data_IF_190831693524
#
_entry.id   IF_190831693524
#
_cell.length_a   1.000
_cell.length_b   1.000
_cell.length_c   1.000
_cell.angle_alpha   90.00
_cell.angle_beta   90.00
_cell.angle_gamma   90.00
#
_symmetry.space_group_name_H-M   'P 1'
#
loop_
_entity.id
_entity.type
_entity.pdbx_description
1 polymer ?
#
# COMPACT_ATOMS: atom_id res chain seq x y z
N UNK A 1 -3.07 9.14 -36.68
CA UNK A 1 -3.26 8.12 -36.41
C UNK A 1 -1.63 8.38 -35.50
N UNK A 2 -2.44 9.28 -33.95
CA UNK A 2 -1.42 9.44 -32.85
C UNK A 2 -1.15 8.61 -32.48
N UNK A 3 0.37 8.35 -32.38
CA UNK A 3 0.89 7.87 -30.84
C UNK A 3 0.41 8.76 -29.46
N UNK A 4 -0.31 7.02 -28.65
CA UNK A 4 -0.96 7.92 -27.67
C UNK A 4 0.38 7.69 -26.26
N UNK A 5 0.99 8.94 -26.63
CA UNK A 5 2.06 8.97 -25.62
C UNK A 5 1.53 8.16 -24.32
N UNK A 6 2.18 7.54 -23.65
CA UNK A 6 1.98 7.13 -22.34
C UNK A 6 2.20 8.13 -21.04
N UNK A 7 0.80 9.01 -20.99
CA UNK A 7 0.87 9.99 -19.90
C UNK A 7 -0.14 8.97 -18.63
N UNK A 8 1.06 8.48 -18.33
CA UNK A 8 1.14 7.75 -16.99
C UNK A 8 1.15 9.32 -15.81
N UNK A 9 -0.22 10.06 -15.25
CA UNK A 9 -0.30 10.49 -14.47
C UNK A 9 0.35 9.64 -13.40
N UNK A 10 1.35 8.75 -13.14
CA UNK A 10 2.14 8.97 -12.09
C UNK A 10 2.41 9.86 -10.94
N UNK A 11 1.23 9.64 -9.51
CA UNK A 11 1.35 10.53 -8.34
C UNK A 11 2.82 10.55 -8.07
N UNK A 12 3.29 11.77 -8.15
CA UNK A 12 4.39 11.79 -7.82
C UNK A 12 5.49 11.24 -6.72
N UNK A 13 6.03 9.89 -7.18
CA UNK A 13 7.08 9.12 -6.57
C UNK A 13 7.56 10.19 -5.77
N UNK A 14 7.19 9.75 -4.15
CA UNK A 14 8.06 10.34 -3.19
C UNK A 14 9.61 9.90 -2.73
N UNK A 15 10.33 10.45 -3.78
CA UNK A 15 12.00 10.19 -3.58
C UNK A 15 12.70 10.02 -2.16
N UNK A 16 12.29 10.91 -1.21
CA UNK A 16 13.28 11.15 -0.09
C UNK A 16 12.38 9.91 0.56
N UNK A 17 11.68 9.39 0.90
CA UNK A 17 11.16 8.03 1.93
C UNK A 17 11.13 6.46 0.96
N UNK A 18 11.37 6.74 -0.90
CA UNK A 18 11.87 5.70 -0.78
C UNK A 18 13.44 5.46 -0.96
N UNK A 19 14.20 6.15 -1.23
CA UNK A 19 15.90 6.45 -0.67
C UNK A 19 15.86 6.00 0.80
N UNK A 20 15.14 6.45 1.59
CA UNK A 20 15.37 6.62 2.93
C UNK A 20 14.97 4.98 3.47
N UNK A 21 13.66 4.70 2.77
CA UNK A 21 13.40 3.12 3.30
C UNK A 21 13.98 1.79 3.11
N UNK A 22 14.78 1.84 1.36
CA UNK A 22 15.74 1.35 0.79
C UNK A 22 16.61 0.97 1.85
N UNK A 23 17.32 2.19 2.20
CA UNK A 23 18.46 2.13 2.60
C UNK A 23 18.32 1.59 4.61
N UNK A 24 17.47 1.86 5.02
CA UNK A 24 17.47 1.49 6.26
C UNK A 24 16.42 -0.45 6.25
N UNK A 25 15.88 -0.34 5.12
CA UNK A 25 15.77 -2.05 5.55
C UNK A 25 16.71 -3.09 4.86
N UNK A 26 17.60 -2.10 4.73
CA UNK A 26 19.36 -2.92 4.02
C UNK A 26 20.58 -2.55 5.22
N UNK A 27 19.73 -2.14 6.51
CA UNK A 27 20.95 -1.66 7.81
C UNK A 27 21.72 -0.52 6.97
N UNK A 28 21.62 -0.25 6.09
CA UNK A 28 23.25 0.89 5.63
C UNK A 28 23.19 2.50 5.87
N UNK A 29 24.08 2.78 5.98
CA UNK A 29 24.79 3.95 6.50
C UNK A 29 24.63 4.72 5.31
N UNK A 30 24.25 6.06 5.07
CA UNK A 30 24.11 7.18 4.18
C UNK A 30 25.47 7.20 2.93
N UNK A 31 26.70 7.01 3.67
CA UNK A 31 27.84 6.57 2.43
C UNK A 31 27.77 5.37 2.16
N UNK A 32 27.56 4.68 2.52
CA UNK A 32 27.29 3.29 2.00
C UNK A 32 26.52 3.34 0.80
N UNK A 33 25.25 3.73 1.05
CA UNK A 33 24.27 3.84 -0.57
C UNK A 33 25.09 4.70 -1.56
N UNK A 34 25.48 5.98 -0.91
CA UNK A 34 26.39 6.74 -1.79
C UNK A 34 27.28 5.77 -2.86
N UNK A 35 28.29 5.30 -2.35
CA UNK A 35 29.08 4.31 -2.48
C UNK A 35 28.25 3.31 -3.68
N UNK A 36 27.39 2.64 -3.54
CA UNK A 36 26.74 1.80 -4.40
C UNK A 36 26.05 2.51 -5.39
N UNK A 37 25.56 3.49 -5.59
CA UNK A 37 24.90 4.21 -6.41
C UNK A 37 25.66 4.95 -7.08
N UNK A 38 26.82 5.04 -6.88
CA UNK A 38 28.57 6.01 -7.20
C UNK A 38 27.97 7.89 -6.88
N UNK A 39 27.68 7.93 -6.30
CA UNK A 39 27.26 9.52 -5.92
C UNK A 39 27.83 9.83 -4.47
N UNK A 40 27.26 10.91 -4.13
CA UNK A 40 27.96 11.44 -2.88
C UNK A 40 27.20 11.45 -1.73
N UNK A 41 27.52 11.24 -0.25
CA UNK A 41 26.73 10.84 0.52
C UNK A 41 26.30 12.28 0.57
N UNK A 42 26.65 13.53 0.47
CA UNK A 42 25.50 14.68 0.52
C UNK A 42 24.41 14.59 -0.26
N UNK A 43 24.48 13.97 -1.21
CA UNK A 43 22.77 14.07 -2.56
C UNK A 43 22.37 12.95 -1.79
N UNK A 44 22.94 11.73 -1.04
CA UNK A 44 21.76 10.79 -0.74
C UNK A 44 21.00 11.23 0.98
N UNK A 45 21.59 12.11 1.52
CA UNK A 45 21.60 13.45 2.26
C UNK A 45 20.18 14.23 1.83
N UNK A 46 20.62 14.64 1.14
CA UNK A 46 19.57 16.25 -0.20
C UNK A 46 18.33 15.37 -0.67
N UNK A 47 18.85 13.94 -0.69
CA UNK A 47 17.18 13.52 -1.50
C UNK A 47 16.23 12.58 -0.45
N UNK A 48 17.60 12.21 0.80
CA UNK A 48 16.47 11.78 2.10
C UNK A 48 15.60 13.15 3.06
N UNK A 49 15.98 13.97 2.89
CA UNK A 49 15.29 15.35 3.26
C UNK A 49 14.58 16.20 2.28
N UNK A 50 14.31 15.53 1.31
CA UNK A 50 13.40 16.54 -0.01
C UNK A 50 14.16 17.72 -0.31
N UNK A 51 15.51 17.76 0.10
CA UNK A 51 15.78 19.30 -0.69
C UNK A 51 16.57 18.86 -2.20
N UNK A 52 16.46 17.49 -2.11
CA UNK A 52 16.53 17.42 -3.99
C UNK A 52 16.24 16.42 -4.72
N UNK A 53 15.59 16.25 -5.87
CA UNK A 53 14.83 15.25 -6.36
C UNK A 53 16.15 14.35 -6.68
N UNK A 54 16.29 12.58 -6.93
CA UNK A 54 17.50 12.20 -8.23
C UNK A 54 17.21 11.91 -9.25
N UNK A 55 18.08 12.33 -10.27
CA UNK A 55 18.48 12.31 -11.83
C UNK A 55 17.30 10.99 -12.07
N UNK A 56 17.04 10.60 -13.43
CA UNK A 56 16.12 9.69 -13.36
C UNK A 56 17.14 8.94 -13.64
N UNK A 57 18.42 8.86 -14.19
CA UNK A 57 19.13 7.34 -14.37
C UNK A 57 19.57 7.02 -12.44
N UNK A 58 19.63 7.57 -11.50
CA UNK A 58 19.48 7.74 -10.12
C UNK A 58 18.16 6.35 -9.71
N UNK A 59 17.34 7.26 -10.43
CA UNK A 59 15.66 7.00 -9.80
C UNK A 59 15.54 5.54 -10.39
N UNK A 60 16.22 4.75 -11.66
CA UNK A 60 16.28 3.80 -12.20
C UNK A 60 17.38 2.32 -11.72
N UNK A 61 18.16 3.39 -11.30
CA UNK A 61 19.37 2.80 -10.62
C UNK A 61 18.90 2.41 -8.71
N UNK A 62 18.27 3.17 -8.21
CA UNK A 62 17.50 2.87 -6.76
C UNK A 62 16.45 1.46 -6.84
N UNK A 63 15.45 2.02 -7.99
CA UNK A 63 14.52 0.62 -8.55
C UNK A 63 15.71 -0.53 -8.64
N UNK A 64 16.53 -0.63 -9.36
CA UNK A 64 17.35 -2.17 -9.79
C UNK A 64 17.90 -2.48 -8.62
N UNK A 65 18.24 -1.62 -7.32
CA UNK A 65 19.31 -1.83 -5.99
C UNK A 65 17.97 -2.63 -5.39
N UNK A 66 16.72 -1.86 -5.40
CA UNK A 66 15.57 -2.39 -4.09
C UNK A 66 15.01 -3.72 -4.68
N UNK A 67 14.66 -3.65 -6.36
CA UNK A 67 14.58 -5.11 -6.79
C UNK A 67 15.08 -6.34 -7.41
N UNK A 68 16.37 -5.95 -7.11
CA UNK A 68 17.61 -7.11 -7.07
C UNK A 68 17.16 -7.56 -5.75
N UNK A 69 17.28 -6.94 -5.02
CA UNK A 69 17.67 -7.57 -3.72
C UNK A 69 15.62 -7.92 -2.95
N UNK A 70 14.69 -7.51 -3.55
CA UNK A 70 13.57 -8.62 -3.48
C UNK A 70 13.31 -9.44 -4.56
N UNK A 71 13.72 -9.53 -6.26
CA UNK A 71 13.28 -10.36 -6.90
C UNK A 71 13.88 -11.65 -7.16
N UNK A 72 13.06 -12.46 -6.68
CA UNK A 72 12.95 -14.01 -7.57
C UNK A 72 10.87 -14.43 -7.88
N UNK A 73 10.20 -13.35 -7.72
CA UNK A 73 8.84 -13.21 -7.88
C UNK A 73 8.38 -12.02 -8.65
N UNK A 74 7.63 -12.26 -10.09
CA UNK A 74 7.11 -11.56 -10.76
C UNK A 74 6.02 -10.23 -9.74
N UNK A 75 5.61 -9.40 -10.58
CA UNK A 75 4.50 -8.52 -10.00
C UNK A 75 3.51 -9.72 -10.24
N UNK A 76 3.40 -10.23 -11.36
CA UNK A 76 1.93 -11.21 -11.50
C UNK A 76 2.21 -12.52 -10.92
N UNK A 77 3.13 -12.81 -10.58
CA UNK A 77 3.36 -14.22 -9.41
C UNK A 77 3.39 -13.77 -7.97
N UNK A 78 3.32 -12.66 -7.73
CA UNK A 78 3.24 -11.96 -6.50
C UNK A 78 1.43 -11.53 -6.29
N UNK A 79 1.09 -10.92 -7.14
CA UNK A 79 -0.49 -10.89 -6.93
C UNK A 79 -1.61 -12.33 -7.34
N UNK A 80 -0.84 -13.34 -7.48
CA UNK A 80 -1.51 -14.42 -8.09
C UNK A 80 -0.96 -15.33 -6.80
N UNK A 81 -0.30 -15.28 -5.77
CA UNK A 81 -0.01 -15.56 -4.72
C UNK A 81 -1.01 -15.26 -3.80
N UNK A 82 -1.05 -13.59 -3.44
CA UNK A 82 -2.68 -12.80 -2.77
C UNK A 82 -3.63 -13.02 -3.25
N UNK A 83 -4.16 -13.37 -4.86
CA UNK A 83 -5.39 -13.69 -5.00
C UNK A 83 -6.28 -15.17 -4.40
N UNK A 84 -4.60 -16.22 -3.98
CA UNK A 84 -4.85 -17.50 -3.36
C UNK A 84 -5.15 -17.76 -2.18
N UNK A 85 -4.79 -16.61 -1.56
CA UNK A 85 -4.41 -16.55 0.02
C UNK A 85 -5.54 -16.43 1.02
N UNK A 86 -5.76 -17.19 2.01
CA UNK A 86 -7.14 -18.20 2.50
C UNK A 86 -7.52 -16.68 3.73
N UNK A 87 -6.99 -15.96 4.16
CA UNK A 87 -7.66 -14.73 4.92
C UNK A 87 -7.76 -13.58 3.98
N UNK A 88 -8.32 -12.72 4.87
CA UNK A 88 -8.33 -11.42 4.02
C UNK A 88 -7.60 -10.93 3.74
N UNK A 89 -7.02 -10.13 2.18
CA UNK A 89 -5.56 -9.83 1.87
C UNK A 89 -6.26 -9.08 0.55
N UNK A 90 -6.13 -7.52 0.80
CA UNK A 90 -6.04 -6.94 -0.27
C UNK A 90 -5.27 -6.25 -0.97
N UNK A 91 -5.18 -5.85 -2.30
CA UNK A 91 -3.74 -4.83 -2.71
C UNK A 91 -4.46 -3.59 -3.26
N UNK A 92 -4.20 -2.47 -2.87
CA UNK A 92 -4.88 -1.23 -3.13
C UNK A 92 -3.72 -0.17 -3.47
N UNK A 93 -3.88 0.67 -4.46
CA UNK A 93 -2.95 1.64 -4.87
C UNK A 93 -3.50 2.76 -4.48
N UNK A 94 -2.32 3.81 -4.72
CA UNK A 94 -2.57 5.50 -3.54
C UNK A 94 -4.05 6.18 -4.34
N UNK A 95 -5.03 5.72 -5.11
CA UNK A 95 -5.83 6.29 -5.77
C UNK A 95 -7.21 5.50 -5.12
N UNK A 96 -6.93 4.54 -4.16
CA UNK A 96 -7.94 3.29 -3.58
C UNK A 96 -8.75 2.27 -4.55
N UNK A 97 -7.79 2.22 -5.73
CA UNK A 97 -8.77 1.32 -6.83
C UNK A 97 -7.87 -0.21 -6.61
N UNK A 98 -8.40 -1.05 -6.26
CA UNK A 98 -8.57 -2.38 -5.29
C UNK A 98 -7.65 -3.54 -6.53
N UNK A 99 -6.59 -3.33 -7.12
CA UNK A 99 -5.76 -3.92 -7.42
C UNK A 99 -6.35 -5.64 -7.77
N UNK A 100 -6.12 -6.01 -6.31
CA UNK A 100 -6.26 -7.71 -6.08
C UNK A 100 -6.80 -7.96 -4.97
N UNK A 101 -8.16 -8.58 -4.76
CA UNK A 101 -8.61 -9.24 -2.99
C UNK A 101 -8.36 -10.80 -3.68
N UNK A 102 -8.23 -11.04 -2.02
CA UNK A 102 -7.73 -12.67 -2.18
C UNK A 102 -9.37 -13.55 -2.15
N UNK A 103 -8.78 -14.60 -1.89
CA UNK A 103 -10.06 -15.67 -1.85
C UNK A 103 -10.54 -15.68 -0.08
N UNK A 104 -9.61 -15.30 0.71
CA UNK A 104 -10.25 -14.93 1.93
C UNK A 104 -11.39 -13.98 1.73
N UNK A 105 -10.95 -12.28 1.24
CA UNK A 105 -11.43 -11.57 1.20
C UNK A 105 -12.61 -11.62 0.57
N UNK A 106 -12.66 -12.29 -0.78
CA UNK A 106 -13.84 -12.83 -1.24
C UNK A 106 -14.87 -13.68 -1.12
N UNK A 107 -14.41 -14.30 -0.12
CA UNK A 107 -15.55 -14.76 0.53
C UNK A 107 -16.01 -14.52 2.35
N UNK A 108 -15.44 -13.49 2.78
CA UNK A 108 -15.82 -12.75 3.38
C UNK A 108 -17.15 -12.11 3.10
N UNK A 109 -16.85 -11.24 2.02
CA UNK A 109 -18.10 -10.40 1.51
C UNK A 109 -18.80 -11.04 0.58
N UNK A 110 -18.93 -12.72 0.31
CA UNK A 110 -19.51 -13.29 -0.66
C UNK A 110 -19.47 -12.64 -2.24
N UNK A 111 -18.40 -12.72 -2.66
CA UNK A 111 -18.24 -11.97 -4.08
C UNK A 111 -17.39 -12.76 -4.95
N UNK A 112 -17.79 -11.98 -6.37
CA UNK A 112 -16.78 -12.77 -7.53
C UNK A 112 -15.82 -11.77 -7.53
N UNK A 113 -14.49 -12.21 -7.90
CA UNK A 113 -13.64 -11.18 -8.24
C UNK A 113 -13.56 -9.79 -8.66
N UNK A 114 -13.99 -9.70 -9.82
CA UNK A 114 -14.53 -8.81 -10.75
C UNK A 114 -15.80 -8.06 -10.21
N UNK A 115 -16.42 -8.45 -9.03
CA UNK A 115 -17.28 -7.26 -8.48
C UNK A 115 -16.50 -6.53 -7.04
N UNK A 116 -15.29 -6.97 -7.15
CA UNK A 116 -14.09 -6.07 -6.59
C UNK A 116 -13.13 -5.21 -6.96
N UNK A 117 -12.19 -6.37 -7.82
CA UNK A 117 -11.05 -5.80 -8.34
C UNK A 117 -11.56 -4.78 -9.56
N UNK A 118 -10.32 -4.14 -9.28
CA UNK A 118 -10.96 -2.26 -10.45
C UNK A 118 -12.09 -1.35 -9.69
N UNK A 119 -12.37 -1.58 -9.22
CA UNK A 119 -13.44 -0.99 -8.24
C UNK A 119 -12.78 -0.10 -7.11
N UNK A 120 -13.03 1.80 -6.88
CA UNK A 120 -12.47 2.01 -6.04
C UNK A 120 -12.97 2.09 -4.51
N UNK A 121 -12.31 2.12 -3.47
CA UNK A 121 -12.52 2.13 -2.32
C UNK A 121 -13.63 2.87 -1.89
N UNK A 122 -14.01 3.93 -2.00
CA UNK A 122 -15.39 4.81 -1.96
C UNK A 122 -16.29 4.25 -3.34
N UNK A 123 -15.87 3.59 -4.27
CA UNK A 123 -17.48 2.53 -4.86
C UNK A 123 -17.49 1.44 -4.27
N UNK A 124 -16.81 0.71 -3.50
CA UNK A 124 -17.12 -0.46 -3.44
C UNK A 124 -17.77 -0.89 -1.72
N UNK A 125 -17.08 0.16 -1.05
CA UNK A 125 -17.43 0.20 0.14
C UNK A 125 -18.13 1.89 0.93
N UNK A 126 -19.18 1.27 1.88
CA UNK A 126 -19.28 2.53 2.67
C UNK A 126 -18.66 2.36 4.40
N UNK A 127 -18.86 2.88 5.35
CA UNK A 127 -18.33 2.98 6.57
C UNK A 127 -16.60 3.64 6.29
N UNK A 128 -15.92 2.84 7.31
CA UNK A 128 -15.12 3.15 7.51
C UNK A 128 -13.89 3.37 6.34
N UNK A 129 -13.60 2.49 5.38
CA UNK A 129 -12.96 1.80 4.51
C UNK A 129 -12.22 3.23 3.83
N UNK A 130 -13.48 4.30 3.48
CA UNK A 130 -12.84 5.13 2.79
C UNK A 130 -12.28 6.62 3.50
N UNK A 131 -12.35 7.16 4.88
CA UNK A 131 -12.30 7.51 5.62
C UNK A 131 -10.75 7.37 6.06
N UNK A 132 -10.96 5.99 6.41
CA UNK A 132 -9.50 4.87 6.54
C UNK A 132 -7.94 5.21 5.32
N UNK A 133 -8.73 5.28 4.10
CA UNK A 133 -8.05 5.26 2.81
C UNK A 133 -7.37 6.51 2.63
N UNK A 134 -8.33 7.68 3.09
CA UNK A 134 -7.83 9.08 3.17
C UNK A 134 -7.18 9.35 3.98
N UNK A 135 -7.16 8.55 5.24
CA UNK A 135 -6.04 9.01 6.51
C UNK A 135 -4.58 8.12 6.03
N UNK A 136 -4.55 6.75 5.40
CA UNK A 136 -3.39 6.07 4.89
C UNK A 136 -2.66 7.00 3.91
N UNK A 137 -3.40 7.77 3.26
CA UNK A 137 -3.16 8.92 2.37
C UNK A 137 -2.03 9.95 2.48
N UNK A 138 -3.31 11.05 3.90
CA UNK A 138 -2.57 12.05 4.13
C UNK A 138 -1.50 11.63 5.11
N UNK A 139 -1.31 10.71 5.96
CA UNK A 139 -0.32 10.19 6.73
C UNK A 139 0.91 9.45 6.14
N UNK A 140 0.80 9.89 4.73
CA UNK A 140 1.94 9.20 3.97
C UNK A 140 2.47 7.79 3.62
N UNK A 141 0.88 6.67 4.05
CA UNK A 141 2.19 5.86 3.24
C UNK A 141 2.19 5.37 1.89
N UNK A 142 1.43 6.20 1.36
CA UNK A 142 2.34 5.88 -0.62
C UNK A 142 3.49 6.36 -0.48
N UNK A 143 3.98 7.09 0.48
CA UNK A 143 5.28 7.75 0.26
C UNK A 143 5.96 6.78 1.27
N UNK A 144 5.42 6.10 2.08
CA UNK A 144 6.65 5.02 2.97
C UNK A 144 7.24 5.65 3.99
N UNK A 145 6.02 6.83 4.49
CA UNK A 145 6.39 7.23 5.66
C UNK A 145 5.66 6.71 7.15
N UNK A 146 4.62 5.89 6.40
CA UNK A 146 4.00 4.71 7.34
C UNK A 146 4.32 3.53 7.49
N UNK A 147 5.02 3.13 8.67
CA UNK A 147 5.13 1.66 8.70
C UNK A 147 4.18 0.61 8.82
N UNK A 148 3.13 0.86 9.40
CA UNK A 148 2.24 0.19 9.50
C UNK A 148 0.69 1.11 10.27
N UNK A 149 -0.47 0.53 9.83
CA UNK A 149 -1.48 1.23 10.46
C UNK A 149 -2.09 0.07 10.87
N UNK A 150 -3.16 0.06 12.05
CA UNK A 150 -4.22 -0.81 12.75
C UNK A 150 -5.22 -0.61 12.68
N UNK A 151 -6.25 -1.06 12.49
CA UNK A 151 -7.61 -0.61 12.30
C UNK A 151 -9.02 -2.19 12.95
N UNK A 152 -9.89 -1.35 13.50
CA UNK A 152 -10.93 -2.00 14.01
C UNK A 152 -12.33 -1.39 13.18
N UNK A 153 -12.81 -1.79 11.95
CA UNK A 153 -13.40 -0.86 11.15
C UNK A 153 -15.02 -1.62 11.05
N UNK A 154 -15.93 -0.74 10.90
CA UNK A 154 -17.37 -1.17 10.68
C UNK A 154 -17.37 -1.01 8.86
N UNK A 155 -17.27 -1.63 8.27
CA UNK A 155 -17.89 -1.32 6.79
C UNK A 155 -19.00 -2.38 6.26
N UNK A 156 -19.86 -1.26 4.90
CA UNK A 156 -20.80 -2.26 4.47
C UNK A 156 -20.08 -2.55 2.81
N UNK A 157 -20.12 -3.40 2.21
CA UNK A 157 -19.44 -3.59 0.59
C UNK A 157 -21.13 -3.59 0.17
N UNK A 158 -20.98 -2.43 -0.86
CA UNK A 158 -22.07 -2.20 -1.93
C UNK A 158 -21.82 -3.17 -2.92
N UNK A 159 -22.27 -4.39 -3.05
CA UNK A 159 -21.99 -5.18 -4.19
C UNK A 159 -22.60 -4.53 -5.70
N UNK A 160 -22.70 -5.04 -6.89
CA UNK A 160 -22.79 -4.84 -7.82
C UNK A 160 -24.10 -4.76 -8.37
N UNK A 161 -24.88 -5.89 -7.95
CA UNK A 161 -26.31 -6.41 -7.86
C UNK A 161 -27.28 -5.09 -7.27
N UNK A 162 -26.37 -4.84 -6.44
CA UNK A 162 -27.07 -3.69 -5.19
C UNK A 162 -27.26 -4.50 -4.25
N UNK A 163 -26.97 -5.49 -3.97
CA UNK A 163 -26.86 -6.22 -1.75
C UNK A 163 -25.89 -5.27 -1.60
N UNK A 164 -26.50 -5.24 -0.39
CA UNK A 164 -25.41 -4.59 0.89
C UNK A 164 -24.82 -5.28 1.74
N UNK A 165 -23.66 -5.32 1.76
CA UNK A 165 -22.85 -6.41 2.70
C UNK A 165 -22.17 -5.98 4.15
N UNK A 166 -22.95 -5.83 5.50
CA UNK A 166 -22.06 -5.25 6.47
C UNK A 166 -21.29 -6.33 7.51
N UNK A 167 -19.96 -5.93 7.04
CA UNK A 167 -18.78 -6.67 7.81
C UNK A 167 -18.26 -6.19 8.97
N UNK A 168 -17.78 -6.56 10.18
CA UNK A 168 -16.74 -5.75 10.91
C UNK A 168 -15.11 -6.69 10.76
N UNK A 169 -14.75 -5.70 10.21
CA UNK A 169 -12.51 -6.35 10.29
C UNK A 169 -11.64 -5.71 10.96
N UNK A 170 -10.94 -6.34 11.42
CA UNK A 170 -9.79 -6.12 12.06
C UNK A 170 -8.79 -6.17 11.08
N UNK A 171 -7.93 -4.61 10.50
CA UNK A 171 -6.93 -4.55 9.72
C UNK A 171 -5.74 -4.00 10.31
N UNK A 172 -4.51 -4.63 9.64
CA UNK A 172 -3.47 -4.34 9.46
C UNK A 172 -3.02 -3.89 8.22
N UNK A 173 -2.86 -2.39 8.05
CA UNK A 173 -2.71 -2.03 6.54
C UNK A 173 -0.49 -1.44 6.52
N UNK A 174 0.15 -2.21 5.40
CA UNK A 174 1.52 -1.99 5.78
C UNK A 174 1.80 -1.38 3.91
N UNK A 175 2.70 -0.48 3.90
CA UNK A 175 3.27 -0.18 2.63
C UNK A 175 3.67 -1.49 1.77
N UNK A 176 3.69 -1.74 0.48
CA UNK A 176 4.28 -3.03 -0.28
C UNK A 176 4.67 -2.43 -1.17
N UNK A 177 5.82 -2.49 -1.84
CA UNK A 177 6.57 -1.70 -2.78
C UNK A 177 6.30 -3.22 -4.30
N UNK A 178 5.72 -3.17 -5.31
CA UNK A 178 5.63 -3.55 -6.08
C UNK A 178 5.95 -3.58 -7.32
N UNK A 179 6.76 -4.42 -7.96
CA UNK A 179 6.98 -4.28 -9.78
C UNK A 179 7.20 -3.26 -10.57
N UNK A 180 8.24 -2.19 -10.33
CA UNK A 180 7.86 -0.43 -10.88
C UNK A 180 7.32 0.39 -9.84
N UNK A 181 7.35 1.66 -10.08
CA UNK A 181 7.83 2.51 -9.09
C UNK A 181 6.21 2.99 -8.15
N UNK A 182 5.87 1.91 -7.60
CA UNK A 182 4.23 1.87 -7.29
C UNK A 182 4.53 1.16 -5.88
N UNK A 183 4.13 2.41 -4.62
CA UNK A 183 4.04 1.35 -3.41
C UNK A 183 2.43 1.40 -3.47
N UNK A 184 1.67 0.33 -3.03
CA UNK A 184 0.33 -0.17 -3.02
C UNK A 184 0.49 -0.32 -1.54
N UNK A 185 -0.94 0.01 -0.87
CA UNK A 185 -1.62 -0.19 0.66
C UNK A 185 -1.98 -2.44 0.47
N UNK A 186 -1.18 -2.59 1.33
CA UNK A 186 -1.42 -4.09 1.87
C UNK A 186 -2.45 -4.24 2.83
N UNK A 187 -3.32 -4.69 2.31
CA UNK A 187 -4.23 -4.71 3.74
C UNK A 187 -4.49 -6.39 4.29
N UNK A 188 -4.39 -6.44 5.45
CA UNK A 188 -4.38 -7.78 5.74
C UNK A 188 -5.07 -8.06 7.21
N UNK A 189 -6.76 -8.71 6.89
CA UNK A 189 -7.56 -8.03 8.04
C UNK A 189 -8.02 -10.04 8.42
N UNK A 190 -8.99 -9.66 9.67
CA UNK A 190 -10.20 -10.74 9.44
C UNK A 190 -11.49 -10.02 10.24
N UNK A 191 -12.39 -11.09 9.27
CA UNK A 191 -14.08 -10.70 9.86
C UNK A 191 -13.82 -10.81 11.51
N UNK A 192 -14.32 -10.10 12.23
CA UNK A 192 -14.57 -9.88 13.70
C UNK A 192 -16.45 -10.07 13.68
N UNK A 193 -16.74 -10.42 15.18
CA UNK A 193 -17.96 -10.32 15.96
C UNK A 193 -18.21 -8.75 15.83
N UNK A 194 -19.35 -8.33 16.13
CA UNK A 194 -19.64 -7.12 16.66
C UNK A 194 -19.09 -6.51 17.91
N UNK A 195 -19.70 -7.67 18.39
CA UNK A 195 -18.86 -7.20 19.88
C UNK A 195 -17.34 -7.28 20.39
N UNK A 196 -16.64 -8.33 19.55
CA UNK A 196 -15.09 -8.07 19.17
C UNK A 196 -14.49 -6.52 18.95
N UNK A 197 -15.55 -5.97 17.39
CA UNK A 197 -15.69 -4.88 17.10
C UNK A 197 -15.57 -3.93 18.45
N UNK A 198 -16.84 -3.88 19.16
CA UNK A 198 -17.04 -2.94 20.05
C UNK A 198 -15.76 -2.81 21.48
N UNK A 199 -16.01 -4.14 21.31
CA UNK A 199 -14.39 -4.25 22.71
C UNK A 199 -13.19 -3.57 22.40
N UNK A 200 -12.53 -4.23 21.05
CA UNK A 200 -11.29 -3.63 20.42
C UNK A 200 -11.61 -2.09 20.58
N UNK A 201 -12.33 -1.69 19.68
CA UNK A 201 -12.94 -0.04 19.62
C UNK A 201 -12.63 0.58 20.77
N UNK A 202 -13.24 0.27 21.92
CA UNK A 202 -13.00 0.95 22.78
C UNK A 202 -11.66 0.98 23.43
N UNK A 203 -10.87 -0.25 22.97
CA UNK A 203 -9.58 -0.31 23.70
C UNK A 203 -8.43 0.58 23.27
N UNK A 204 -8.80 0.64 22.29
CA UNK A 204 -7.79 1.67 20.76
C UNK A 204 -7.88 2.91 21.43
N UNK A 205 -9.24 3.49 21.70
CA UNK A 205 -9.53 5.23 21.98
C UNK A 205 -9.77 5.43 20.55
N UNK A 206 -10.43 4.72 19.72
CA UNK A 206 -10.85 5.14 18.45
C UNK A 206 -10.71 4.47 17.20
N UNK A 207 -10.97 4.48 15.88
CA UNK A 207 -10.87 3.38 14.60
C UNK A 207 -9.76 2.83 14.14
N UNK A 208 -8.85 3.15 14.92
CA UNK A 208 -7.82 3.30 13.91
C UNK A 208 -6.72 3.50 14.84
N UNK A 209 -4.97 3.23 14.56
CA UNK A 209 -3.54 3.83 15.23
C UNK A 209 -2.63 3.63 13.90
N UNK A 210 -2.16 4.72 13.86
CA UNK A 210 -1.06 4.84 12.54
C UNK A 210 0.22 5.22 13.40
N UNK A 211 1.26 4.26 12.50
CA UNK A 211 2.52 4.29 12.98
C UNK A 211 3.32 4.27 12.09
N UNK A 212 4.25 5.74 12.15
CA UNK A 212 5.31 6.32 11.41
C UNK A 212 6.43 5.19 11.17
N UNK A 213 7.04 5.58 10.22
CA UNK A 213 8.36 5.03 9.60
C UNK A 213 9.63 6.05 10.56
N UNK A 214 10.54 5.45 10.95
CA UNK A 214 11.83 5.54 11.79
C UNK A 214 12.30 6.84 10.57
#
# INVERSE_FOLDING_TARGET
MSDTTLNLDVQAIHWPSVIRHYRLSKGLKQAAMAHDLGVTQTMISRWESGAAIPSLRIQERVFDLYWASQTSVSRSAWLDRIGRHPAVVGVINADGCILRASRGFRRSLDCSRHALEGRYIHEAFEGDWPALHEALVSSGLFEGRVASAESIDAITFLAPDGERRRRFVHGLHRPSFLPGPEIVWLLSGADVSERVHADVSARLGGSKVIRKAI
#
